data_IF_843970353293
#
_entry.id   IF_843970353293
#
_cell.length_a   1.000
_cell.length_b   1.000
_cell.length_c   1.000
_cell.angle_alpha   90.00
_cell.angle_beta   90.00
_cell.angle_gamma   90.00
#
_symmetry.space_group_name_H-M   'P 1'
#
loop_
_entity.id
_entity.type
_entity.pdbx_description
1 polymer ?
#
# COMPACT_ATOMS: atom_id res chain seq x y z
N UNK A 1 13.80 -7.27 7.99
CA UNK A 1 13.79 -6.56 6.47
C UNK A 1 13.08 -5.67 5.87
N UNK A 2 13.81 -4.33 5.28
CA UNK A 2 13.12 -3.08 5.03
C UNK A 2 12.10 -3.77 4.55
N UNK A 3 10.18 -2.94 4.84
CA UNK A 3 9.27 -3.51 4.21
C UNK A 3 9.01 -2.01 2.85
N UNK A 4 8.99 -0.90 3.45
CA UNK A 4 9.02 -0.23 2.77
C UNK A 4 10.80 1.14 2.90
N UNK A 5 10.93 1.28 1.76
CA UNK A 5 11.94 2.30 1.23
C UNK A 5 11.44 3.52 0.93
N UNK A 6 11.96 4.81 1.81
CA UNK A 6 11.50 6.16 1.21
C UNK A 6 13.18 6.72 1.00
N UNK A 7 12.56 7.77 -0.69
CA UNK A 7 13.74 8.55 -0.25
C UNK A 7 13.28 10.24 0.00
N UNK A 8 13.87 10.38 0.92
CA UNK A 8 13.38 11.58 2.12
C UNK A 8 13.88 12.86 1.50
N UNK A 9 13.91 13.42 1.08
CA UNK A 9 14.05 14.92 -0.03
C UNK A 9 14.01 16.62 0.94
N UNK A 10 15.08 17.16 0.84
CA UNK A 10 15.23 18.36 1.39
C UNK A 10 13.92 18.97 0.78
N UNK A 11 12.94 19.80 1.06
CA UNK A 11 12.03 20.82 0.16
C UNK A 11 12.70 21.56 0.12
N UNK A 12 13.10 22.73 1.07
CA UNK A 12 14.03 23.93 1.06
C UNK A 12 14.57 23.96 -0.55
N UNK A 13 15.89 23.12 -0.34
CA UNK A 13 17.05 22.80 -1.38
C UNK A 13 16.30 22.84 -2.78
N UNK A 14 15.50 21.48 -2.65
CA UNK A 14 15.12 21.34 -4.03
C UNK A 14 14.05 22.70 -4.95
N UNK A 15 13.79 23.32 -3.85
CA UNK A 15 13.11 24.54 -4.15
C UNK A 15 14.31 25.61 -4.71
N UNK A 16 15.50 25.71 -4.45
CA UNK A 16 16.70 26.31 -4.39
C UNK A 16 17.21 25.19 -5.93
N UNK A 17 16.56 24.49 -6.57
CA UNK A 17 17.30 23.51 -7.53
C UNK A 17 18.37 22.82 -7.23
N UNK A 18 18.48 22.40 -5.62
CA UNK A 18 19.38 21.64 -5.11
C UNK A 18 18.90 20.27 -5.09
N UNK A 19 19.36 18.97 -5.19
CA UNK A 19 18.63 17.48 -5.13
C UNK A 19 19.22 17.23 -4.02
N UNK A 20 18.87 17.36 -2.13
CA UNK A 20 19.54 16.81 -1.19
C UNK A 20 18.31 15.83 -0.74
N UNK A 21 18.90 14.50 -1.41
CA UNK A 21 18.05 13.15 -0.94
C UNK A 21 18.56 12.11 0.09
N UNK A 22 17.96 11.30 0.70
CA UNK A 22 18.57 10.72 0.93
C UNK A 22 17.81 9.28 1.39
N UNK A 23 18.34 8.15 1.48
CA UNK A 23 17.25 6.76 1.50
C UNK A 23 16.92 6.45 2.61
N UNK A 24 15.71 6.16 3.71
CA UNK A 24 15.15 5.89 4.66
C UNK A 24 14.14 4.62 4.30
N UNK A 25 15.07 3.56 5.37
CA UNK A 25 14.49 2.17 5.34
C UNK A 25 13.61 2.09 6.58
N UNK A 26 12.17 1.60 6.41
CA UNK A 26 11.19 1.09 7.21
C UNK A 26 10.98 -0.27 7.60
N UNK A 27 10.79 -0.59 9.17
CA UNK A 27 11.30 0.21 10.12
C UNK A 27 12.22 1.15 10.47
N UNK A 28 12.72 2.03 11.28
CA UNK A 28 13.34 2.88 11.75
C UNK A 28 13.32 3.20 12.89
N UNK A 29 15.05 3.45 12.95
CA UNK A 29 15.20 4.22 14.72
C UNK A 29 15.13 5.91 14.57
N UNK A 30 14.55 6.33 16.04
CA UNK A 30 15.20 8.00 16.15
C UNK A 30 16.22 7.93 15.42
N UNK A 31 17.52 7.58 15.43
CA UNK A 31 18.92 7.97 15.16
C UNK A 31 19.12 7.78 13.53
N UNK A 32 18.39 6.47 13.06
CA UNK A 32 18.54 6.80 11.44
C UNK A 32 17.53 7.85 10.96
N UNK A 33 16.62 8.20 11.50
CA UNK A 33 15.47 9.38 10.52
C UNK A 33 16.68 10.25 10.93
N UNK A 34 17.02 11.03 12.01
CA UNK A 34 18.20 11.83 12.31
C UNK A 34 19.27 11.86 11.93
N UNK A 35 20.08 10.38 11.39
CA UNK A 35 21.10 10.85 10.11
C UNK A 35 20.59 11.22 8.84
N UNK A 36 19.41 10.81 8.50
CA UNK A 36 19.00 11.08 7.55
C UNK A 36 18.90 12.39 6.93
N UNK A 37 17.96 12.67 8.19
CA UNK A 37 17.72 14.63 8.09
C UNK A 37 18.89 15.43 8.16
N UNK A 38 19.97 14.71 8.68
CA UNK A 38 20.97 15.74 8.96
C UNK A 38 21.88 15.72 7.66
N UNK A 39 22.03 14.76 6.91
CA UNK A 39 22.88 14.05 5.37
C UNK A 39 21.79 14.86 4.25
N UNK A 40 20.70 15.10 4.82
CA UNK A 40 20.24 16.36 3.70
C UNK A 40 20.12 17.39 4.12
N UNK A 41 20.63 18.08 5.32
CA UNK A 41 20.75 19.68 5.47
C UNK A 41 19.45 19.78 6.14
N UNK A 42 18.68 19.20 6.86
CA UNK A 42 17.67 19.83 8.00
C UNK A 42 18.11 20.22 8.84
N UNK A 43 17.70 21.44 9.19
CA UNK A 43 18.57 21.96 10.43
C UNK A 43 17.64 23.37 11.34
N UNK A 44 16.28 23.06 11.17
CA UNK A 44 15.17 23.12 11.60
C UNK A 44 15.07 25.08 12.25
N UNK A 45 16.10 25.43 10.90
CA UNK A 45 16.21 27.03 11.37
C UNK A 45 15.85 27.82 9.68
N UNK A 46 16.35 27.06 8.42
CA UNK A 46 16.60 27.72 7.05
C UNK A 46 15.74 26.22 6.34
N UNK A 47 16.06 25.16 6.37
CA UNK A 47 15.18 24.10 6.11
C UNK A 47 14.81 22.91 6.99
N UNK A 48 13.13 23.16 7.03
CA UNK A 48 12.55 22.57 8.37
C UNK A 48 11.75 21.43 7.38
N UNK A 49 11.48 21.38 6.38
CA UNK A 49 10.27 20.58 5.37
C UNK A 49 10.89 19.56 4.63
N UNK A 50 10.54 18.31 4.65
CA UNK A 50 10.58 17.44 4.09
C UNK A 50 9.44 17.13 2.82
N UNK A 51 9.72 16.29 1.56
CA UNK A 51 8.88 15.44 0.84
C UNK A 51 9.62 14.02 0.36
N UNK A 52 8.87 13.33 0.15
CA UNK A 52 9.64 11.78 -0.31
C UNK A 52 9.50 12.00 -1.66
N UNK A 53 10.49 11.92 -2.21
CA UNK A 53 10.60 12.08 -3.79
C UNK A 53 10.14 10.60 -4.37
N UNK A 54 10.47 9.40 -4.02
CA UNK A 54 9.92 8.15 -4.76
C UNK A 54 10.18 7.28 -3.32
N UNK A 55 9.59 5.97 -3.46
CA UNK A 55 9.13 4.75 -3.09
C UNK A 55 9.82 3.56 -3.66
N UNK A 56 10.85 2.58 -2.36
CA UNK A 56 11.28 1.74 -3.53
C UNK A 56 10.92 0.39 -2.18
N UNK A 57 11.00 -0.97 -2.94
CA UNK A 57 11.17 -1.93 -2.12
C UNK A 57 9.90 -2.67 -3.27
N UNK A 58 9.68 -4.61 -2.34
CA UNK A 58 9.05 -5.31 -2.83
C UNK A 58 7.93 -5.30 -2.96
N UNK A 59 7.11 -4.27 -2.05
CA UNK A 59 5.63 -4.08 -2.00
C UNK A 59 5.20 -2.78 -3.34
N UNK A 60 4.86 -3.86 -4.43
CA UNK A 60 4.79 -2.21 -5.65
C UNK A 60 3.63 -1.69 -5.51
N UNK A 61 2.32 -2.80 -5.13
CA UNK A 61 1.14 -1.76 -4.50
C UNK A 61 1.18 -0.96 -3.81
N UNK A 62 1.22 -1.26 -2.39
CA UNK A 62 1.87 -0.17 -1.63
C UNK A 62 2.45 0.87 -2.12
N UNK A 63 3.75 0.79 -2.46
CA UNK A 63 4.38 1.93 -3.25
C UNK A 63 3.20 2.96 -4.15
N UNK A 64 2.71 2.52 -4.49
CA UNK A 64 2.45 3.02 -5.61
C UNK A 64 0.93 3.96 -5.12
N UNK A 65 0.59 3.92 -3.77
CA UNK A 65 -0.70 4.13 -3.07
C UNK A 65 -0.19 5.32 -2.45
N UNK A 66 1.44 5.36 -1.46
CA UNK A 66 1.54 6.04 -0.70
C UNK A 66 2.11 7.49 -1.50
N UNK A 67 1.85 8.75 -0.69
CA UNK A 67 2.28 10.48 -1.36
C UNK A 67 3.47 10.98 -0.75
N UNK A 68 3.61 12.03 -1.59
CA UNK A 68 4.71 12.69 -1.60
C UNK A 68 4.91 13.25 0.12
N UNK A 69 3.95 13.66 0.47
CA UNK A 69 3.96 14.08 1.93
C UNK A 69 3.48 13.04 3.19
N UNK A 70 3.62 11.99 2.87
CA UNK A 70 3.40 11.11 4.06
C UNK A 70 4.61 11.42 5.27
N UNK A 71 3.70 11.02 6.70
CA UNK A 71 4.51 11.44 8.04
C UNK A 71 5.11 10.12 7.97
N UNK A 72 6.67 10.59 8.45
CA UNK A 72 7.36 9.32 8.95
C UNK A 72 7.55 8.72 10.19
N UNK A 73 6.41 9.13 10.82
CA UNK A 73 5.91 8.42 11.79
C UNK A 73 4.56 7.62 11.43
N UNK A 74 4.39 7.50 10.48
CA UNK A 74 2.84 6.90 9.64
C UNK A 74 3.59 5.72 9.07
N UNK A 75 4.71 6.36 8.49
CA UNK A 75 5.37 4.66 7.38
C UNK A 75 6.37 3.99 8.27
N UNK A 76 6.60 4.44 9.60
CA UNK A 76 7.25 3.94 10.30
C UNK A 76 6.48 2.62 11.26
N UNK A 77 5.12 3.33 11.43
CA UNK A 77 4.27 2.31 12.21
C UNK A 77 3.20 1.41 11.10
N UNK A 78 3.40 1.90 10.18
CA UNK A 78 2.82 0.95 8.83
C UNK A 78 3.70 -0.28 8.41
N UNK A 79 4.94 0.15 8.36
CA UNK A 79 6.56 -0.33 8.50
C UNK A 79 6.56 -2.01 9.50
N UNK A 80 6.27 -1.23 10.64
CA UNK A 80 6.19 -1.99 12.01
C UNK A 80 4.84 -3.12 11.80
N UNK A 81 3.68 -2.84 11.76
CA UNK A 81 2.92 -3.79 11.16
C UNK A 81 2.51 -4.91 10.51
N UNK A 82 2.91 -4.12 9.10
CA UNK A 82 3.43 -5.31 7.99
C UNK A 82 4.63 -6.03 7.82
N UNK A 83 5.79 -5.47 9.07
CA UNK A 83 6.65 -6.70 9.81
C UNK A 83 6.65 -7.42 10.43
N UNK A 84 5.21 -7.76 10.78
CA UNK A 84 4.81 -9.00 11.94
C UNK A 84 3.79 -9.54 11.26
N UNK A 85 3.31 -9.34 9.80
CA UNK A 85 2.93 -10.36 8.91
C UNK A 85 3.58 -11.35 8.48
N UNK A 86 2.68 -12.95 8.30
CA UNK A 86 3.15 -13.83 7.72
C UNK A 86 3.40 -13.33 5.93
N UNK A 87 4.09 -14.59 5.52
CA UNK A 87 3.75 -14.14 3.78
C UNK A 87 2.64 -13.76 3.37
N UNK A 88 1.78 -14.81 3.81
CA UNK A 88 0.07 -15.08 3.27
C UNK A 88 -0.36 -13.74 3.10
N UNK A 89 -0.21 -13.33 4.39
CA UNK A 89 -0.56 -12.33 5.02
C UNK A 89 -0.22 -10.80 4.44
N UNK A 90 1.38 -10.69 3.82
CA UNK A 90 1.51 -9.62 2.97
C UNK A 90 0.96 -9.97 1.18
N UNK A 91 0.68 -11.26 1.08
CA UNK A 91 0.69 -11.66 -0.36
C UNK A 91 -1.23 -11.02 -0.30
N UNK A 92 -2.23 -11.42 0.97
CA UNK A 92 -3.00 -10.76 1.09
C UNK A 92 -3.45 -9.32 1.03
N UNK A 93 -2.40 -8.51 1.85
CA UNK A 93 -2.49 -7.21 1.93
C UNK A 93 -2.19 -6.67 0.54
N UNK A 94 -1.62 -7.21 -0.14
CA UNK A 94 -0.77 -6.69 -1.65
C UNK A 94 -2.26 -6.46 -2.24
N UNK A 95 -2.79 -7.92 -2.18
CA UNK A 95 -3.92 -8.44 -3.20
C UNK A 95 -4.96 -6.90 -2.98
N UNK A 96 -5.44 -6.91 -1.35
CA UNK A 96 -6.58 -5.42 -1.32
C UNK A 96 -6.25 -4.16 -1.41
N UNK A 97 -4.56 -3.71 -1.60
CA UNK A 97 -4.24 -2.76 -2.33
C UNK A 97 -4.49 -2.56 -3.72
N UNK A 98 -4.14 -3.91 -4.27
CA UNK A 98 -4.05 -3.80 -5.86
C UNK A 98 -5.31 -3.63 -6.09
N UNK A 99 -6.62 -3.95 -5.30
CA UNK A 99 -8.10 -3.81 -5.44
C UNK A 99 -8.73 -2.28 -5.54
N UNK A 100 -7.82 -1.81 -5.10
CA UNK A 100 -8.30 0.02 -4.83
C UNK A 100 -9.04 0.15 -3.78
N UNK A 101 -9.14 -0.78 -2.55
CA UNK A 101 -9.75 -0.19 -1.01
C UNK A 101 -8.71 -0.06 -0.32
N UNK A 102 -9.24 1.15 0.51
CA UNK A 102 -7.99 1.59 1.55
C UNK A 102 -7.04 2.08 1.39
N UNK A 103 -7.01 2.49 0.07
CA UNK A 103 -5.51 3.44 -0.65
C UNK A 103 -5.33 5.15 -0.58
N UNK A 104 -5.86 5.24 0.34
CA UNK A 104 -5.67 7.07 0.01
C UNK A 104 -4.94 7.65 0.79
N UNK A 105 -4.14 7.00 1.60
CA UNK A 105 -2.54 7.23 1.96
C UNK A 105 -2.30 6.31 3.06
N UNK A 106 -1.35 6.37 4.04
CA UNK A 106 -0.56 5.75 4.86
C UNK A 106 -1.46 5.38 5.94
N UNK A 107 -2.40 6.53 6.57
CA UNK A 107 -3.91 5.81 7.01
C UNK A 107 -4.50 4.98 7.10
N UNK A 108 -4.79 4.90 5.39
CA UNK A 108 -5.86 3.42 5.16
C UNK A 108 -5.41 2.38 4.97
N UNK A 109 -3.90 2.37 5.09
CA UNK A 109 -2.95 1.57 4.85
C UNK A 109 -2.88 0.98 6.21
N UNK A 110 -2.64 1.80 6.95
CA UNK A 110 -2.67 1.26 8.53
C UNK A 110 -3.78 0.32 8.93
N UNK A 111 -4.93 1.26 8.67
CA UNK A 111 -6.27 0.49 9.29
C UNK A 111 -6.90 -1.21 8.40
N UNK A 112 -6.27 -0.88 7.05
CA UNK A 112 -5.91 -2.28 6.09
C UNK A 112 -5.50 -2.90 7.22
N UNK A 113 -4.08 -2.72 7.35
CA UNK A 113 -2.94 -3.75 7.94
C UNK A 113 -3.66 -4.55 9.27
N UNK A 114 -4.65 -3.85 9.80
CA UNK A 114 -5.32 -4.16 11.13
C UNK A 114 -6.92 -4.66 11.33
N UNK A 115 -7.04 -5.03 9.88
CA UNK A 115 -8.60 -5.30 9.39
C UNK A 115 -8.06 -6.28 8.53
N UNK A 116 -7.43 -6.73 8.27
CA UNK A 116 -6.77 -8.14 7.10
C UNK A 116 -7.70 -9.43 7.17
N UNK A 117 -8.10 -9.49 8.26
CA UNK A 117 -9.22 -10.48 8.84
C UNK A 117 -10.42 -10.35 8.28
N UNK A 118 -11.00 -8.98 7.40
CA UNK A 118 -12.33 -8.56 7.19
C UNK A 118 -12.14 -9.26 5.65
N UNK A 119 -11.11 -10.32 4.82
CA UNK A 119 -10.87 -10.61 3.51
C UNK A 119 -10.35 -11.97 3.53
N UNK A 120 -10.86 -12.53 2.70
CA UNK A 120 -10.64 -14.09 2.43
C UNK A 120 -9.75 -13.63 1.03
N UNK A 121 -8.24 -14.73 0.68
CA UNK A 121 -8.18 -14.54 -0.23
C UNK A 121 -7.16 -15.74 -0.52
N UNK A 122 -7.72 -16.69 -1.86
CA UNK A 122 -7.26 -17.77 -2.72
C UNK A 122 -6.38 -17.70 -3.57
N UNK A 123 -5.16 -17.64 -2.99
CA UNK A 123 -3.73 -17.73 -3.67
C UNK A 123 -3.61 -18.38 -5.20
N UNK A 124 -3.16 -18.00 -6.16
CA UNK A 124 -3.20 -18.99 -7.18
C UNK A 124 -5.06 -19.24 -8.04
N UNK A 125 -5.38 -18.57 -7.29
CA UNK A 125 -7.24 -18.61 -7.78
C UNK A 125 -7.29 -17.75 -9.10
N UNK A 126 -7.37 -17.90 -10.72
CA UNK A 126 -7.13 -16.93 -11.19
C UNK A 126 -8.14 -16.79 -12.19
N UNK A 127 -8.98 -17.74 -12.36
CA UNK A 127 -10.41 -18.11 -13.20
C UNK A 127 -11.77 -18.30 -12.74
N UNK A 128 -13.15 -18.72 -13.50
CA UNK A 128 -13.88 -18.60 -12.38
C UNK A 128 -13.97 -20.40 -12.85
N UNK A 129 -13.49 -21.36 -13.36
CA UNK A 129 -13.53 -22.64 -13.30
C UNK A 129 -12.70 -23.40 -12.09
N UNK A 130 -11.32 -22.48 -11.84
CA UNK A 130 -10.88 -22.80 -10.45
C UNK A 130 -11.70 -22.36 -9.68
N UNK A 131 -12.16 -21.23 -9.05
CA UNK A 131 -12.90 -21.20 -8.32
C UNK A 131 -14.00 -22.48 -8.17
N UNK A 132 -14.89 -22.35 -9.17
CA UNK A 132 -16.14 -23.32 -9.41
C UNK A 132 -15.88 -24.69 -8.60
N UNK A 133 -14.83 -24.83 -9.01
CA UNK A 133 -13.73 -26.13 -8.36
C UNK A 133 -13.70 -25.99 -6.91
N UNK A 134 -13.24 -25.16 -6.21
CA UNK A 134 -12.73 -24.77 -5.39
C UNK A 134 -14.35 -24.82 -3.90
N UNK A 135 -15.44 -24.13 -4.57
CA UNK A 135 -16.57 -24.20 -4.04
C UNK A 135 -17.20 -25.47 -4.04
N UNK A 136 -17.22 -26.29 -4.81
CA UNK A 136 -17.91 -27.08 -5.21
C UNK A 136 -17.37 -28.51 -4.79
N UNK A 137 -15.92 -28.55 -4.77
CA UNK A 137 -15.31 -30.23 -4.28
C UNK A 137 -14.67 -30.04 -3.09
N UNK A 138 -13.98 -28.68 -3.01
CA UNK A 138 -12.79 -28.28 -1.71
C UNK A 138 -13.65 -28.11 -0.44
N UNK A 139 -14.50 -26.98 -1.04
CA UNK A 139 -15.68 -26.72 0.00
C UNK A 139 -17.12 -27.48 0.53
N UNK A 140 -16.77 -28.31 -0.24
CA UNK A 140 -18.27 -28.98 -0.58
C UNK A 140 -19.94 -28.66 -0.56
N UNK A 141 -20.01 -26.97 -0.89
CA UNK A 141 -20.89 -26.25 -1.18
C UNK A 141 -21.93 -26.94 -1.92
N UNK A 142 -21.71 -27.96 -2.89
CA UNK A 142 -22.62 -28.78 -3.49
C UNK A 142 -22.17 -30.08 -3.71
N UNK A 143 -23.42 -30.90 -3.67
CA UNK A 143 -23.32 -32.57 -3.85
C UNK A 143 -23.44 -33.07 -5.20
N UNK A 144 -22.21 -33.21 -5.76
CA UNK A 144 -22.38 -33.54 -7.14
C UNK A 144 -21.96 -35.22 -7.01
N UNK A 145 -22.58 -35.89 -7.85
CA UNK A 145 -22.96 -37.54 -7.82
C UNK A 145 -21.48 -37.15 -8.71
N UNK A 146 -20.24 -38.59 -8.11
CA UNK A 146 -19.58 -38.88 -9.19
C UNK A 146 -19.82 -38.78 -10.69
N UNK A 147 -20.71 -39.69 -10.63
CA UNK A 147 -21.20 -39.85 -12.53
C UNK A 147 -21.44 -38.56 -13.48
N UNK A 148 -21.62 -37.11 -12.33
CA UNK A 148 -21.97 -36.04 -13.03
C UNK A 148 -20.89 -35.08 -13.11
N UNK A 149 -19.92 -35.23 -12.39
CA UNK A 149 -18.62 -34.51 -12.34
C UNK A 149 -18.19 -33.91 -13.42
N UNK A 150 -18.01 -34.76 -14.37
CA UNK A 150 -17.37 -34.38 -15.78
C UNK A 150 -18.45 -33.37 -17.21
N UNK A 151 -19.66 -33.65 -16.45
CA UNK A 151 -21.13 -32.50 -17.04
C UNK A 151 -21.07 -31.28 -16.08
N UNK A 152 -20.50 -31.39 -14.94
CA UNK A 152 -21.03 -30.13 -13.96
C UNK A 152 -19.94 -28.53 -14.97
N UNK A 153 -20.40 -27.89 -15.32
CA UNK A 153 -20.34 -26.36 -15.18
C UNK A 153 -19.24 -25.77 -14.08
N UNK A 154 -17.85 -25.95 -13.91
CA UNK A 154 -17.19 -25.31 -12.60
C UNK A 154 -17.49 -23.67 -13.43
N UNK A 155 -16.99 -23.56 -14.79
CA UNK A 155 -16.69 -22.13 -14.87
C UNK A 155 -18.19 -21.55 -14.63
N UNK A 156 -19.12 -21.90 -14.88
CA UNK A 156 -20.80 -21.23 -14.73
C UNK A 156 -20.97 -21.19 -13.30
N UNK A 157 -21.01 -22.08 -12.34
CA UNK A 157 -20.68 -22.18 -11.16
C UNK A 157 -19.50 -21.31 -10.41
N UNK A 158 -18.81 -21.10 -10.46
CA UNK A 158 -17.73 -20.05 -10.17
C UNK A 158 -17.72 -18.50 -10.30
N UNK A 159 -18.43 -18.54 -11.42
CA UNK A 159 -19.00 -17.12 -11.98
C UNK A 159 -20.12 -16.34 -11.03
N UNK A 160 -20.91 -17.44 -10.79
CA UNK A 160 -22.33 -16.98 -10.00
C UNK A 160 -21.67 -16.71 -8.63
N UNK A 161 -20.75 -17.62 -8.16
CA UNK A 161 -20.33 -17.40 -6.66
C UNK A 161 -19.47 -16.17 -6.84
N UNK A 162 -18.65 -15.85 -7.17
CA UNK A 162 -18.04 -14.85 -7.42
C UNK A 162 -18.80 -13.64 -7.34
N UNK A 163 -19.99 -13.61 -8.33
CA UNK A 163 -20.74 -12.57 -8.24
C UNK A 163 -22.01 -12.14 -7.05
N UNK A 164 -21.95 -12.96 -6.32
CA UNK A 164 -22.58 -13.26 -5.50
C UNK A 164 -22.14 -13.04 -4.01
N UNK A 165 -20.82 -13.36 -3.40
CA UNK A 165 -19.63 -12.60 -2.75
C UNK A 165 -19.15 -11.47 -2.97
N UNK A 166 -19.37 -10.88 -4.05
CA UNK A 166 -18.63 -9.43 -4.37
C UNK A 166 -17.20 -9.97 -4.27
N UNK A 167 -16.82 -11.27 -5.39
CA UNK A 167 -15.31 -11.49 -4.98
C UNK A 167 -14.83 -10.82 -6.76
N UNK A 168 -13.38 -10.52 -6.43
CA UNK A 168 -12.75 -10.08 -7.66
C UNK A 168 -11.41 -10.90 -7.91
N UNK A 169 -11.01 -11.33 -9.11
CA UNK A 169 -9.83 -11.71 -9.08
C UNK A 169 -8.53 -10.44 -9.01
N UNK A 170 -7.16 -10.29 -8.67
CA UNK A 170 -6.92 -10.00 -8.69
C UNK A 170 -5.42 -10.59 -8.62
N UNK A 171 -4.28 -9.47 -8.43
CA UNK A 171 -3.11 -10.18 -8.89
C UNK A 171 -2.59 -11.18 -7.84
N UNK A 172 -2.40 -12.19 -8.30
CA UNK A 172 -1.95 -13.25 -7.27
C UNK A 172 -2.99 -14.39 -6.56
N UNK A 173 -4.29 -13.86 -6.86
CA UNK A 173 -5.33 -14.75 -6.77
C UNK A 173 -6.81 -14.38 -6.99
N UNK A 174 -7.48 -14.95 -5.52
CA UNK A 174 -9.05 -14.68 -5.85
C UNK A 174 -8.80 -13.91 -4.15
N UNK A 175 -9.58 -12.70 -4.48
CA UNK A 175 -10.06 -11.67 -3.14
C UNK A 175 -11.53 -11.27 -3.46
N UNK A 176 -11.97 -11.93 -1.82
CA UNK A 176 -13.15 -11.67 -1.43
C UNK A 176 -13.40 -11.18 0.49
N UNK A 177 -14.50 -9.82 0.33
CA UNK A 177 -14.79 -9.63 1.65
C UNK A 177 -15.96 -10.92 2.40
N UNK A 178 -15.54 -10.99 3.50
CA UNK A 178 -15.16 -11.80 4.38
C UNK A 178 -16.71 -11.83 5.14
N UNK A 179 -17.43 -10.47 4.84
CA UNK A 179 -18.96 -9.93 5.92
C UNK A 179 -18.66 -9.34 7.16
N UNK A 180 -17.15 -9.43 7.61
CA UNK A 180 -16.67 -9.00 9.01
C UNK A 180 -16.46 -7.48 8.70
N UNK A 181 -16.92 -6.74 9.88
CA UNK A 181 -16.98 -5.45 10.17
C UNK A 181 -15.77 -4.77 9.75
N UNK A 182 -15.06 -4.15 8.70
CA UNK A 182 -14.35 -2.77 8.99
C UNK A 182 -14.33 -2.02 9.95
N UNK A 183 -13.28 -2.13 10.74
CA UNK A 183 -13.22 -1.05 12.17
C UNK A 183 -12.20 -0.19 11.91
N UNK A 184 -12.26 1.50 11.62
CA UNK A 184 -11.01 2.00 11.64
C UNK A 184 -10.68 2.29 13.16
N UNK A 185 -9.30 1.89 13.75
CA UNK A 185 -8.79 1.98 14.30
C UNK A 185 -8.01 3.10 15.00
N UNK A 186 -7.21 3.30 13.42
CA UNK A 186 -6.25 4.55 13.48
C UNK A 186 -6.98 5.59 12.55
N UNK A 187 -7.11 6.82 13.73
CA UNK A 187 -7.59 7.72 13.27
C UNK A 187 -5.98 9.35 12.71
N UNK A 188 -5.29 8.98 13.35
CA UNK A 188 -4.35 9.72 13.42
C UNK A 188 -2.94 9.32 14.27
N UNK A 189 -2.07 10.40 13.78
CA UNK A 189 -0.98 10.58 14.73
C UNK A 189 -0.96 10.09 16.15
N UNK A 190 -1.51 10.68 16.66
CA UNK A 190 -1.90 10.17 18.07
C UNK A 190 -2.15 9.06 18.54
N UNK A 191 -2.77 8.04 17.78
CA UNK A 191 -2.77 6.60 17.84
C UNK A 191 -1.57 5.64 17.72
N UNK A 192 -0.64 6.54 17.02
CA UNK A 192 0.83 5.57 16.99
C UNK A 192 1.26 5.55 18.53
N UNK A 193 1.66 4.16 18.82
CA UNK A 193 2.65 4.06 19.70
C UNK A 193 3.83 5.17 20.15
N UNK A 194 3.89 5.54 21.06
CA UNK A 194 4.74 6.85 21.47
C UNK A 194 6.25 6.28 21.52
N UNK A 195 6.62 4.98 21.51
CA UNK A 195 8.05 4.30 21.37
C UNK A 195 8.00 4.20 19.81
N UNK A 196 7.03 4.06 18.85
CA UNK A 196 7.26 4.61 17.28
C UNK A 196 7.50 5.72 16.13
N UNK A 197 7.05 6.64 17.33
CA UNK A 197 7.08 8.22 17.00
C UNK A 197 8.35 8.57 17.23
N UNK A 198 8.79 9.56 15.81
CA UNK A 198 10.36 10.44 16.33
C UNK A 198 9.87 11.86 15.79
N UNK A 199 9.13 12.39 15.47
CA UNK A 199 8.83 13.59 15.85
C UNK A 199 8.47 14.42 16.53
N UNK A 200 8.63 15.31 17.46
CA UNK A 200 8.38 16.33 18.14
C UNK A 200 6.66 16.85 17.54
N UNK A 201 5.70 16.86 18.26
CA UNK A 201 4.50 17.81 17.56
C UNK A 201 4.92 18.88 17.42
N UNK A 202 5.33 19.09 16.26
CA UNK A 202 5.41 21.05 15.54
C UNK A 202 3.79 20.78 15.15
N UNK A 203 2.97 21.93 16.04
CA UNK A 203 1.64 22.36 15.89
C UNK A 203 1.65 22.55 13.76
N UNK A 204 1.32 21.85 13.09
CA UNK A 204 0.76 22.03 11.73
C UNK A 204 1.33 23.61 11.65
N UNK A 205 1.21 24.34 10.53
CA UNK A 205 0.71 25.86 10.14
C UNK A 205 -0.89 25.43 10.07
N UNK A 206 -1.78 25.98 10.58
CA UNK A 206 -2.48 25.93 10.50
C UNK A 206 -2.99 25.94 8.57
N UNK A 207 -3.66 24.65 8.30
CA UNK A 207 -4.38 24.63 7.10
C UNK A 207 -4.59 25.27 5.86
N UNK A 208 -4.37 26.67 6.14
CA UNK A 208 -4.47 27.47 4.82
C UNK A 208 -2.79 27.56 3.81
N UNK A 209 -2.30 27.31 4.37
CA UNK A 209 -0.68 27.54 4.27
C UNK A 209 -0.29 26.15 2.65
N UNK A 210 -0.87 24.82 2.82
CA UNK A 210 -0.90 23.60 2.31
C UNK A 210 -1.47 24.11 0.92
N UNK A 211 -2.88 24.29 1.21
CA UNK A 211 -3.37 25.09 -0.20
C UNK A 211 -2.86 25.42 -1.12
N UNK A 212 -1.90 26.62 -0.92
CA UNK A 212 -1.52 27.76 -1.66
C UNK A 212 -0.02 27.12 -2.29
N UNK A 213 0.89 25.84 -1.86
CA UNK A 213 1.85 25.19 -1.67
C UNK A 213 1.00 24.06 -3.09
N UNK A 214 0.09 23.28 -2.84
CA UNK A 214 -0.71 22.57 -4.04
C UNK A 214 -0.92 23.25 -5.24
N UNK A 215 -1.43 24.36 -5.45
CA UNK A 215 -1.35 25.31 -6.49
C UNK A 215 -0.12 25.56 -7.35
N UNK A 216 1.22 25.16 -6.51
CA UNK A 216 2.02 26.10 -7.30
C UNK A 216 2.99 24.79 -7.89
N UNK A 217 2.77 23.69 -7.30
CA UNK A 217 2.76 22.25 -7.82
C UNK A 217 2.45 22.08 -9.06
N UNK A 218 0.97 22.65 -9.39
CA UNK A 218 0.72 21.75 -10.84
C UNK A 218 1.16 22.16 -12.01
N UNK A 219 1.63 23.31 -12.13
CA UNK A 219 3.16 23.57 -13.21
C UNK A 219 4.10 22.69 -13.79
N UNK A 220 4.19 21.86 -13.24
CA UNK A 220 5.29 20.57 -14.04
C UNK A 220 4.85 19.77 -14.46
N UNK A 221 5.06 19.15 -15.96
CA UNK A 221 4.28 17.87 -16.46
C UNK A 221 5.56 16.67 -15.76
N UNK A 222 4.28 15.31 -15.55
CA UNK A 222 5.09 14.59 -14.95
C UNK A 222 5.65 13.42 -16.44
N UNK A 223 6.87 13.30 -15.96
CA UNK A 223 7.41 12.75 -17.21
C UNK A 223 7.54 11.54 -17.19
N UNK A 224 6.45 11.06 -18.66
CA UNK A 224 6.07 9.87 -18.57
C UNK A 224 6.97 9.15 -18.70
N UNK A 225 7.58 8.31 -17.97
CA UNK A 225 8.45 7.03 -18.84
C UNK A 225 8.24 6.76 -19.77
N UNK A 226 8.86 7.08 -21.52
CA UNK A 226 8.47 6.20 -22.66
C UNK A 226 9.63 5.19 -22.91
N UNK A 227 8.90 3.76 -22.40
CA UNK A 227 9.26 2.51 -22.66
C UNK A 227 9.24 2.02 -24.36
N UNK A 228 10.84 2.86 -24.41
CA UNK A 228 10.78 2.52 -26.19
C UNK A 228 10.75 1.29 -26.15
N UNK A 229 9.60 0.91 -27.37
CA UNK A 229 8.92 -0.32 -28.07
C UNK A 229 10.01 -0.59 -28.87
N UNK A 230 10.83 -1.45 -28.85
CA UNK A 230 11.86 -1.58 -30.08
C UNK A 230 10.85 -3.11 -31.08
N UNK A 231 10.23 -2.20 -32.47
CA UNK A 231 9.87 -2.81 -33.71
C UNK A 231 11.20 -3.71 -34.01
N UNK A 232 11.33 -4.80 -34.14
CA UNK A 232 11.53 -5.94 -34.72
C UNK A 232 11.01 -5.87 -36.48
N UNK A 233 11.47 -5.62 -37.19
CA UNK A 233 11.02 -5.89 -38.61
C UNK A 233 11.70 -6.90 -39.40
N UNK A 234 11.39 -8.14 -39.20
CA UNK A 234 11.49 -8.86 -40.73
C UNK A 234 10.56 -10.26 -40.38
#
# INVERSE_FOLDING_TARGET
MAVIEAYVTNLGKYNEGELASALLKFPTTREAVQEVLKQIGIDNIRYEEIFIADYDGDLSELNACLGEYESIDELNHLACLLSELDKSDLEKFEAVVASGEHTSGAGDLINLAENLDCYDFYIGVSDDETLGRIYAEDMEMIDIPENLRNYFDYEAYGRDMRINEDGSFVKGGFLLPNGSQFIEYYHGREDIPTNTRFLPIHSSPSGNRWQLIKKSLTVFPRRRNAHTRSKAIQ
#
